data_IF_588454612338
#
_entry.id   IF_588454612338
#
_cell.length_a   1.000
_cell.length_b   1.000
_cell.length_c   1.000
_cell.angle_alpha   90.00
_cell.angle_beta   90.00
_cell.angle_gamma   90.00
#
_symmetry.space_group_name_H-M   'P 1'
#
loop_
_entity.id
_entity.type
_entity.pdbx_description
1 polymer ?
#
# COMPACT_ATOMS: atom_id res chain seq x y z
N UNK A 1 -39.23 15.77 15.53
CA UNK A 1 -37.80 16.23 15.54
C UNK A 1 -36.86 15.29 15.44
N UNK A 2 -35.91 14.78 13.95
CA UNK A 2 -35.35 13.80 14.24
C UNK A 2 -34.07 14.14 14.14
N UNK A 3 -33.24 13.62 15.61
CA UNK A 3 -31.65 13.73 15.95
C UNK A 3 -30.73 13.09 14.53
N UNK A 4 -30.22 13.76 13.70
CA UNK A 4 -29.49 13.16 12.34
C UNK A 4 -27.95 12.31 13.66
N UNK A 5 -28.09 11.55 13.16
CA UNK A 5 -26.83 10.54 13.67
C UNK A 5 -25.61 11.67 13.67
N UNK A 6 -24.78 11.61 14.78
CA UNK A 6 -23.13 12.66 14.60
C UNK A 6 -22.16 11.75 13.88
N UNK A 7 -21.97 12.07 12.45
CA UNK A 7 -21.06 11.55 11.61
C UNK A 7 -19.58 11.11 12.63
N UNK A 8 -19.65 9.88 13.07
CA UNK A 8 -18.14 9.57 14.18
C UNK A 8 -17.19 9.85 13.32
N UNK A 9 -16.37 10.48 14.09
CA UNK A 9 -14.96 11.20 13.40
C UNK A 9 -14.22 9.57 12.81
N UNK A 10 -13.71 9.61 11.32
CA UNK A 10 -13.24 9.48 11.44
C UNK A 10 -12.02 8.42 11.50
N UNK A 11 -11.77 7.49 12.19
CA UNK A 11 -10.77 7.37 12.60
C UNK A 11 -9.33 7.03 11.48
N UNK A 12 -8.17 8.27 11.55
CA UNK A 12 -7.84 8.42 10.63
C UNK A 12 -6.67 6.72 10.48
N UNK A 13 -6.24 6.27 9.42
CA UNK A 13 -5.12 5.27 9.54
C UNK A 13 -3.89 5.62 9.63
N UNK A 14 -3.58 4.63 10.92
CA UNK A 14 -2.12 5.53 11.47
C UNK A 14 -0.79 5.34 10.29
N UNK A 15 -0.08 6.62 9.95
CA UNK A 15 0.78 6.38 9.00
C UNK A 15 2.20 6.07 10.08
N UNK A 16 3.01 5.21 9.78
CA UNK A 16 4.34 4.16 9.92
C UNK A 16 5.85 5.25 9.84
N UNK A 17 6.35 5.97 11.08
CA UNK A 17 7.66 6.59 11.09
C UNK A 17 8.52 5.73 9.92
N UNK A 18 9.75 6.15 9.36
CA UNK A 18 10.60 5.85 9.08
C UNK A 18 11.51 4.46 10.00
N UNK A 19 11.71 4.52 11.00
CA UNK A 19 12.02 3.79 11.98
C UNK A 19 11.23 2.57 12.09
N UNK A 20 9.84 2.75 12.15
CA UNK A 20 8.94 1.71 12.56
C UNK A 20 9.01 0.89 11.11
N UNK A 21 8.76 1.63 9.57
CA UNK A 21 8.91 0.96 8.42
C UNK A 21 9.98 0.05 8.66
N UNK A 22 11.31 0.29 8.73
CA UNK A 22 11.99 -0.42 9.24
C UNK A 22 12.68 -1.06 10.15
N UNK A 23 11.94 -1.42 11.22
CA UNK A 23 11.88 -1.89 12.66
C UNK A 23 11.38 -3.08 12.28
N UNK A 24 9.61 -2.78 11.61
CA UNK A 24 8.78 -3.77 11.39
C UNK A 24 9.32 -4.27 10.24
N UNK A 25 9.85 -4.28 9.03
CA UNK A 25 10.35 -5.14 8.24
C UNK A 25 11.68 -5.63 8.54
N UNK A 26 12.50 -5.46 9.61
CA UNK A 26 13.58 -6.27 9.92
C UNK A 26 12.99 -7.87 10.78
N UNK A 27 11.72 -7.18 11.59
CA UNK A 27 11.17 -8.40 12.12
C UNK A 27 10.27 -9.28 11.64
N UNK A 28 10.10 -8.91 10.64
CA UNK A 28 9.20 -9.61 9.63
C UNK A 28 10.01 -10.69 8.93
N UNK A 29 11.03 -10.10 8.22
CA UNK A 29 12.33 -10.51 7.62
C UNK A 29 13.12 -11.49 8.37
N UNK A 30 13.32 -10.85 9.94
CA UNK A 30 14.30 -12.28 10.81
C UNK A 30 13.45 -12.76 11.62
N UNK A 31 11.95 -13.41 11.47
CA UNK A 31 11.32 -13.65 12.02
C UNK A 31 10.45 -14.82 11.11
N UNK A 32 11.17 -14.89 9.49
CA UNK A 32 10.46 -15.61 8.33
C UNK A 32 9.18 -15.43 8.20
N UNK A 33 8.84 -14.08 8.40
CA UNK A 33 7.20 -14.52 7.95
C UNK A 33 6.70 -14.15 6.63
N UNK A 34 6.40 -15.54 5.91
CA UNK A 34 5.67 -15.95 4.66
C UNK A 34 5.04 -14.72 3.98
N UNK A 35 4.76 -13.46 4.88
CA UNK A 35 4.23 -11.86 4.27
C UNK A 35 5.47 -10.34 3.83
N UNK A 36 6.75 -11.16 4.61
CA UNK A 36 7.79 -9.98 4.45
C UNK A 36 7.43 -9.23 2.92
N UNK A 37 7.30 -10.06 1.84
CA UNK A 37 7.68 -9.56 0.73
C UNK A 37 6.51 -8.97 -0.04
N UNK A 38 5.23 -9.12 0.35
CA UNK A 38 3.94 -8.54 0.68
C UNK A 38 3.90 -7.02 1.50
N UNK A 39 4.13 -7.16 2.58
CA UNK A 39 4.51 -5.65 3.50
C UNK A 39 5.45 -4.87 2.94
N UNK A 40 6.89 -5.70 1.86
CA UNK A 40 7.42 -4.77 1.23
C UNK A 40 6.97 -4.07 0.12
N UNK A 41 6.26 -4.69 -0.72
CA UNK A 41 5.62 -4.31 -1.98
C UNK A 41 4.48 -3.01 -1.69
N UNK A 42 3.90 -3.17 0.14
CA UNK A 42 2.38 -2.37 -0.01
C UNK A 42 3.39 -1.45 0.34
N UNK A 43 4.25 -1.08 1.34
CA UNK A 43 5.04 0.35 1.77
C UNK A 43 5.64 0.80 0.31
N UNK A 44 5.88 0.27 -1.00
CA UNK A 44 6.46 0.89 -2.15
C UNK A 44 5.46 1.29 -3.18
N UNK A 45 4.15 0.58 -2.80
CA UNK A 45 3.33 0.47 -4.21
C UNK A 45 1.93 1.12 -4.04
N UNK A 46 1.70 1.37 -2.47
CA UNK A 46 0.51 2.09 -1.96
C UNK A 46 -0.55 0.79 -2.40
N UNK A 47 -0.86 0.26 -3.08
CA UNK A 47 -1.75 -0.52 -3.16
C UNK A 47 -2.62 -1.10 -2.02
N UNK A 48 -4.33 -0.91 -2.93
CA UNK A 48 -4.83 -2.05 -1.49
C UNK A 48 -4.48 -3.29 -1.50
N UNK A 49 -4.99 -3.43 0.27
CA UNK A 49 -5.05 -4.61 0.67
C UNK A 49 -5.36 -5.65 -0.14
N UNK A 50 -7.06 -5.47 -1.02
CA UNK A 50 -7.22 -6.40 -1.54
C UNK A 50 -6.78 -6.76 -3.55
N UNK A 51 -6.17 -5.25 -3.95
CA UNK A 51 -5.74 -5.56 -4.82
C UNK A 51 -4.50 -6.42 -4.88
N UNK A 52 -3.59 -6.01 -3.89
CA UNK A 52 -2.33 -6.33 -3.42
C UNK A 52 -2.48 -7.73 -2.96
N UNK A 53 -3.41 -8.66 -2.65
CA UNK A 53 -3.77 -10.25 -2.61
C UNK A 53 -4.07 -10.48 -3.88
N UNK A 54 -4.86 -9.87 -4.50
CA UNK A 54 -5.12 -10.13 -6.20
C UNK A 54 -4.32 -10.05 -7.20
N UNK A 55 -2.68 -9.78 -6.82
CA UNK A 55 -1.93 -9.81 -7.63
C UNK A 55 -1.46 -10.98 -8.59
N UNK A 56 -1.63 -11.35 -9.12
CA UNK A 56 -0.70 -12.39 -10.46
C UNK A 56 0.58 -12.23 -10.94
N UNK A 57 1.23 -13.23 -11.53
CA UNK A 57 2.65 -13.19 -11.71
C UNK A 57 1.92 -12.71 -13.44
N UNK A 58 1.05 -12.69 -14.16
CA UNK A 58 0.73 -12.09 -15.18
C UNK A 58 0.96 -10.73 -15.04
N UNK A 59 0.29 -9.90 -14.19
CA UNK A 59 0.02 -8.87 -14.46
C UNK A 59 1.36 -8.03 -14.12
N UNK A 60 2.77 -8.89 -13.50
CA UNK A 60 3.96 -8.32 -13.80
C UNK A 60 4.73 -7.76 -15.31
N UNK A 61 4.90 -6.43 -15.94
CA UNK A 61 4.74 -6.02 -17.28
C UNK A 61 6.16 -6.02 -17.53
N UNK A 62 7.30 -6.86 -16.63
CA UNK A 62 8.57 -6.88 -16.84
C UNK A 62 9.62 -5.79 -17.79
N UNK A 63 8.75 -6.21 -19.13
CA UNK A 63 9.46 -5.22 -19.83
C UNK A 63 9.05 -3.93 -20.22
N UNK A 64 7.90 -3.63 -19.54
CA UNK A 64 7.70 -2.14 -19.70
C UNK A 64 7.73 -1.85 -18.01
N UNK A 65 8.36 -2.30 -17.12
CA UNK A 65 8.81 -1.54 -15.87
C UNK A 65 6.94 -1.41 -15.52
N UNK A 66 5.79 -2.12 -15.57
CA UNK A 66 4.79 -1.91 -14.87
C UNK A 66 4.37 -3.14 -14.03
N UNK A 67 3.07 -3.13 -12.57
CA UNK A 67 2.54 -3.74 -12.44
C UNK A 67 1.08 -3.54 -12.97
N UNK A 68 0.38 -3.68 -13.34
CA UNK A 68 -1.16 -3.92 -13.96
C UNK A 68 -2.03 -4.18 -12.91
N UNK A 69 -2.66 -2.86 -12.48
CA UNK A 69 -3.51 -3.19 -11.53
C UNK A 69 -5.21 -3.43 -12.11
N UNK A 70 -5.64 -4.97 -12.12
CA UNK A 70 -6.41 -4.94 -12.66
C UNK A 70 -7.58 -5.74 -11.95
N UNK A 71 -7.32 -6.24 -10.34
CA UNK A 71 -8.70 -6.80 -9.57
C UNK A 71 -8.34 -6.52 -8.19
N UNK A 72 -9.42 -6.72 -7.50
CA UNK A 72 -9.32 -6.73 -6.39
C UNK A 72 -9.77 -8.27 -5.66
N UNK A 73 -9.50 -8.88 -4.54
CA UNK A 73 -10.01 -9.80 -3.64
C UNK A 73 -11.27 -9.25 -2.65
N UNK A 74 -12.16 -9.67 -2.89
CA UNK A 74 -13.42 -9.62 -1.66
C UNK A 74 -13.75 -10.55 -1.53
N UNK A 75 -14.41 -10.55 -0.08
CA UNK A 75 -14.81 -11.72 0.69
C UNK A 75 -16.35 -11.47 0.88
N UNK A 76 -17.04 -12.03 0.73
CA UNK A 76 -18.93 -11.83 0.77
C UNK A 76 -19.63 -13.19 1.56
N UNK A 77 -20.07 -13.16 2.80
CA UNK A 77 -20.71 -14.12 3.01
C UNK A 77 -21.81 -14.90 2.14
N UNK A 78 -21.36 -16.08 1.96
CA UNK A 78 -22.52 -17.20 1.12
C UNK A 78 -21.64 -17.70 0.02
N UNK A 79 -20.61 -16.47 -0.52
CA UNK A 79 -19.20 -16.53 -1.46
C UNK A 79 -18.36 -16.98 -1.55
N UNK A 80 -17.82 -16.59 -0.21
CA UNK A 80 -16.51 -16.77 -0.47
C UNK A 80 -15.38 -15.11 -0.60
N UNK A 81 -14.65 -15.98 -0.62
CA UNK A 81 -13.18 -15.01 -1.26
C UNK A 81 -13.42 -15.22 -2.87
N UNK A 82 -13.56 -14.45 -3.69
CA UNK A 82 -13.40 -13.91 -5.33
C UNK A 82 -12.88 -12.73 -5.32
N UNK A 83 -12.56 -12.63 -7.06
CA UNK A 83 -12.00 -11.79 -7.78
C UNK A 83 -13.32 -10.58 -8.14
N UNK A 84 -12.58 -9.51 -8.18
CA UNK A 84 -13.49 -8.43 -8.49
C UNK A 84 -13.07 -7.73 -8.98
N UNK A 85 -13.69 -7.11 -10.21
CA UNK A 85 -12.88 -6.29 -11.05
C UNK A 85 -13.35 -4.87 -11.01
N UNK A 86 -12.41 -4.30 -11.00
CA UNK A 86 -12.66 -2.78 -10.52
C UNK A 86 -14.14 -1.94 -11.45
N UNK A 87 -15.10 -1.74 -10.33
CA UNK A 87 -16.00 -0.78 -11.59
C UNK A 87 -16.00 0.09 -12.40
N UNK A 88 -14.65 1.05 -12.03
CA UNK A 88 -14.40 2.45 -12.65
C UNK A 88 -12.92 2.03 -13.50
N UNK A 89 -13.23 2.84 -14.38
CA UNK A 89 -11.40 3.17 -15.40
C UNK A 89 -10.72 3.40 -14.41
N UNK A 90 -10.82 4.27 -13.62
CA UNK A 90 -9.73 4.70 -12.37
C UNK A 90 -9.46 3.54 -11.80
N UNK A 91 -9.82 2.59 -11.60
CA UNK A 91 -9.48 1.71 -10.75
C UNK A 91 -8.48 0.48 -11.14
N UNK A 92 -8.69 0.49 -12.40
CA UNK A 92 -7.82 0.25 -13.28
C UNK A 92 -6.76 0.62 -13.86
N UNK A 93 -5.16 0.47 -13.73
CA UNK A 93 -4.23 1.53 -13.59
C UNK A 93 -2.95 0.49 -13.40
N UNK A 94 -1.96 1.30 -14.28
CA UNK A 94 -0.70 0.75 -14.12
C UNK A 94 0.70 1.85 -12.92
N UNK A 95 1.47 1.20 -11.87
CA UNK A 95 1.96 1.36 -10.84
C UNK A 95 3.13 0.71 -12.07
N UNK A 96 4.06 1.87 -11.96
CA UNK A 96 5.63 2.05 -12.50
C UNK A 96 6.21 1.17 -11.44
N UNK A 97 7.38 0.20 -12.02
CA UNK A 97 8.22 -0.74 -11.26
C UNK A 97 9.06 -0.29 -11.31
N UNK A 98 10.27 -0.34 -9.95
CA UNK A 98 11.07 -0.16 -9.91
C UNK A 98 11.81 -1.41 -9.42
N UNK A 99 13.31 -1.36 -9.57
CA UNK A 99 13.80 -2.69 -9.85
C UNK A 99 14.19 -3.68 -8.63
N UNK A 100 13.75 -2.33 -7.50
CA UNK A 100 13.79 -2.94 -5.97
C UNK A 100 12.02 -3.67 -5.95
N UNK A 101 11.68 -3.26 -6.26
CA UNK A 101 10.26 -4.03 -6.51
C UNK A 101 10.02 -5.22 -6.75
N UNK A 102 10.90 -5.01 -8.49
CA UNK A 102 11.07 -6.57 -9.25
C UNK A 102 11.51 -7.76 -8.43
N UNK A 103 12.89 -7.05 -7.41
CA UNK A 103 13.33 -7.87 -6.80
C UNK A 103 12.92 -8.57 -5.30
N UNK A 104 11.82 -7.93 -5.25
CA UNK A 104 10.84 -8.53 -4.10
C UNK A 104 10.15 -9.39 -4.45
N UNK A 105 9.35 -8.97 -5.93
CA UNK A 105 8.44 -10.27 -6.61
C UNK A 105 9.18 -11.63 -6.63
N UNK A 106 10.52 -11.41 -7.16
CA UNK A 106 11.38 -12.47 -7.35
C UNK A 106 11.74 -12.93 -6.22
N UNK A 107 11.80 -12.10 -5.09
CA UNK A 107 12.43 -13.04 -3.35
C UNK A 107 10.99 -13.42 -3.39
N UNK A 108 9.94 -13.65 -3.46
CA UNK A 108 8.62 -13.93 -2.80
C UNK A 108 8.52 -15.13 -3.90
N UNK A 109 8.76 -15.50 -5.42
CA UNK A 109 8.69 -16.84 -6.14
C UNK A 109 10.08 -17.66 -5.64
N UNK A 110 11.18 -17.30 -5.06
CA UNK A 110 12.26 -17.83 -4.68
C UNK A 110 11.68 -18.67 -3.09
N UNK A 111 11.47 -17.70 -2.67
CA UNK A 111 10.41 -18.08 -1.00
C UNK A 111 9.65 -19.35 -1.46
N UNK A 112 8.76 -19.96 -1.92
CA UNK A 112 8.07 -20.45 -2.24
C UNK A 112 8.80 -21.90 -3.16
N UNK A 113 10.18 -21.52 -3.50
CA UNK A 113 10.61 -22.43 -4.12
C UNK A 113 10.58 -22.91 -5.79
N UNK A 114 9.31 -21.82 -6.19
CA UNK A 114 9.58 -21.64 -7.79
C UNK A 114 10.65 -21.02 -8.17
N UNK A 115 11.45 -22.27 -9.17
CA UNK A 115 12.15 -21.93 -10.00
C UNK A 115 11.76 -21.51 -11.70
N UNK A 116 10.53 -21.95 -12.10
CA UNK A 116 10.03 -21.07 -12.99
C UNK A 116 8.57 -21.03 -12.64
N UNK A 117 7.68 -20.18 -13.76
CA UNK A 117 6.66 -20.00 -13.27
C UNK A 117 6.29 -20.42 -14.73
N UNK A 118 5.07 -21.84 -14.24
CA UNK A 118 4.20 -22.80 -15.32
C UNK A 118 2.77 -21.58 -15.36
N UNK A 119 2.05 -21.41 -15.00
CA UNK A 119 0.88 -20.50 -15.21
C UNK A 119 0.96 -19.18 -14.25
N UNK A 120 0.98 -17.96 -14.71
CA UNK A 120 1.14 -16.72 -15.31
C UNK A 120 -0.01 -16.38 -13.82
N UNK A 121 -1.29 -17.04 -14.58
CA UNK A 121 -2.65 -16.80 -13.37
C UNK A 121 -2.45 -17.00 -11.76
N UNK A 122 -1.04 -17.60 -11.43
CA UNK A 122 -0.86 -17.57 -10.12
C UNK A 122 -0.51 -16.47 -9.38
N UNK A 123 -1.04 -16.71 -8.26
CA UNK A 123 -1.04 -15.47 -7.21
C UNK A 123 0.53 -15.03 -6.90
N UNK A 124 0.65 -14.11 -6.63
CA UNK A 124 2.11 -13.76 -6.24
C UNK A 124 2.33 -14.07 -4.93
N UNK A 125 0.99 -14.10 -4.20
CA UNK A 125 1.46 -13.88 -2.27
C UNK A 125 -0.17 -15.07 -2.44
N UNK A 126 0.39 -16.27 -1.87
CA UNK A 126 0.06 -17.53 -1.59
C UNK A 126 -0.20 -18.00 -0.42
N UNK A 127 -0.58 -18.86 0.70
CA UNK A 127 -0.62 -19.08 1.31
C UNK A 127 -0.15 -21.14 1.59
N UNK A 128 0.88 -21.33 0.43
CA UNK A 128 1.81 -22.26 0.04
C UNK A 128 1.13 -23.06 -1.07
N UNK A 129 -0.36 -22.99 -0.79
CA UNK A 129 -1.35 -24.01 -1.53
C UNK A 129 -1.85 -23.86 -2.70
N UNK A 130 -1.04 -22.23 -3.03
CA UNK A 130 -1.92 -21.51 -4.68
C UNK A 130 -3.21 -20.63 -4.26
N UNK A 131 -3.39 -20.80 -2.87
CA UNK A 131 -5.14 -19.88 -2.62
C UNK A 131 -4.88 -19.05 -2.52
N UNK A 132 -5.31 -17.57 -3.01
CA UNK A 132 -5.47 -16.41 -2.55
C UNK A 132 -5.51 -16.49 -0.99
N UNK A 133 -4.42 -15.34 -0.57
CA UNK A 133 -4.40 -15.01 0.74
C UNK A 133 -5.69 -13.88 1.47
N UNK A 134 -6.45 -14.81 2.61
CA UNK A 134 -7.61 -13.84 3.38
C UNK A 134 -6.97 -12.52 3.74
N UNK A 135 -7.79 -11.72 4.31
CA UNK A 135 -7.35 -10.50 4.42
C UNK A 135 -7.10 -10.48 5.99
N UNK A 136 -7.88 -11.58 7.06
CA UNK A 136 -7.61 -11.68 8.30
C UNK A 136 -6.26 -12.06 8.53
N UNK A 137 -5.96 -13.09 7.65
CA UNK A 137 -4.91 -13.84 7.22
C UNK A 137 -3.38 -12.52 7.41
N UNK A 138 -3.46 -11.24 6.80
CA UNK A 138 -2.93 -10.69 6.33
C UNK A 138 -2.68 -9.84 7.74
N UNK A 139 -3.58 -8.95 8.53
CA UNK A 139 -3.78 -8.38 10.04
C UNK A 139 -3.41 -8.97 10.63
N UNK A 140 -3.29 -10.85 10.90
CA UNK A 140 -2.92 -11.44 12.18
C UNK A 140 -1.30 -11.64 11.69
N UNK A 141 -0.98 -11.58 10.83
CA UNK A 141 0.68 -11.53 10.36
C UNK A 141 0.98 -10.33 10.77
N UNK A 142 0.47 -8.82 10.58
CA UNK A 142 0.62 -8.09 10.83
C UNK A 142 0.58 -7.76 12.50
N UNK A 143 -0.14 -8.53 13.57
CA UNK A 143 -0.72 -8.44 15.10
C UNK A 143 0.56 -9.56 15.41
N UNK A 144 1.19 -10.43 14.98
CA UNK A 144 1.97 -11.50 14.80
C UNK A 144 3.42 -10.87 15.41
N UNK A 145 3.96 -9.65 13.89
CA UNK A 145 5.26 -9.16 14.39
C UNK A 145 5.02 -8.35 15.19
N UNK A 146 3.82 -7.10 15.16
CA UNK A 146 4.11 -6.44 16.40
C UNK A 146 4.06 -6.84 17.26
N UNK A 147 3.50 -8.40 17.95
CA UNK A 147 3.53 -9.18 19.14
C UNK A 147 5.15 -9.28 19.46
N UNK A 148 5.61 -9.82 18.18
CA UNK A 148 7.28 -9.85 18.48
C UNK A 148 8.35 -8.74 18.73
N UNK A 149 7.74 -7.42 17.80
CA UNK A 149 8.83 -6.46 18.47
C UNK A 149 8.38 -6.08 20.11
N UNK A 150 7.25 -6.31 20.26
CA UNK A 150 7.19 -6.09 22.06
C UNK A 150 7.05 -7.10 22.99
N UNK A 151 7.41 -8.34 22.38
CA UNK A 151 8.33 -9.03 23.42
C UNK A 151 9.81 -8.66 23.20
N UNK A 152 10.50 -8.17 22.91
CA UNK A 152 11.99 -7.59 22.53
C UNK A 152 11.68 -6.27 23.78
N UNK A 153 10.70 -5.95 24.32
CA UNK A 153 10.44 -4.54 25.08
C UNK A 153 10.49 -3.20 24.70
N UNK A 154 10.06 -3.09 22.95
CA UNK A 154 9.94 -1.98 22.18
C UNK A 154 8.91 -1.95 21.79
N UNK A 155 8.32 -0.63 22.62
CA UNK A 155 6.85 0.09 22.57
C UNK A 155 6.84 0.10 20.88
N UNK A 156 5.48 -0.44 20.11
CA UNK A 156 4.94 -0.65 18.85
C UNK A 156 3.79 -0.56 18.63
N UNK A 157 3.06 0.49 18.51
CA UNK A 157 1.70 0.73 18.37
C UNK A 157 1.59 0.19 17.18
N UNK A 158 0.21 -0.53 17.44
CA UNK A 158 -0.68 -1.29 16.47
C UNK A 158 -1.28 -0.57 15.17
N UNK A 159 -1.11 -1.22 14.02
CA UNK A 159 -1.54 -0.62 12.49
C UNK A 159 -2.70 -1.72 11.69
N UNK A 160 -3.02 -1.47 10.74
CA UNK A 160 -3.69 -2.32 9.71
C UNK A 160 -3.08 -2.39 8.92
N UNK A 161 -3.46 -2.88 7.33
CA UNK A 161 -2.55 -3.02 6.11
C UNK A 161 -3.03 -1.96 5.77
N UNK A 162 -3.97 -0.90 5.92
CA UNK A 162 -4.04 0.35 5.24
C UNK A 162 -3.48 0.96 5.84
N UNK A 163 -2.18 0.78 6.80
CA UNK A 163 -1.36 1.77 7.20
C UNK A 163 -0.22 1.82 6.57
N UNK A 164 -0.20 0.95 5.85
CA UNK A 164 0.82 0.70 4.66
C UNK A 164 0.61 1.60 3.15
N UNK A 165 -0.47 1.68 2.77
CA UNK A 165 -0.90 2.41 2.16
C UNK A 165 -0.78 4.56 2.50
N UNK A 166 -0.74 4.31 3.74
CA UNK A 166 -1.38 5.74 4.38
C UNK A 166 0.36 6.16 4.35
N UNK A 167 1.00 5.08 4.72
CA UNK A 167 2.61 5.57 4.96
C UNK A 167 3.42 5.78 3.61
N UNK A 168 3.22 4.49 2.37
CA UNK A 168 3.28 4.77 1.06
C UNK A 168 3.04 7.00 0.92
N UNK A 169 1.52 7.10 0.90
CA UNK A 169 0.94 8.26 0.47
C UNK A 169 2.03 9.40 1.29
N UNK A 170 1.75 9.32 2.38
CA UNK A 170 2.24 10.36 2.73
C UNK A 170 4.01 10.23 2.54
N UNK A 171 5.06 9.43 2.36
CA UNK A 171 6.27 9.16 1.86
C UNK A 171 6.46 9.71 0.48
N UNK A 172 5.06 9.30 -0.12
CA UNK A 172 5.27 10.29 -1.69
C UNK A 172 4.96 11.46 -1.58
N UNK A 173 4.34 12.12 -0.76
CA UNK A 173 3.94 13.58 -0.44
C UNK A 173 5.73 14.08 -0.14
N UNK A 174 6.10 13.79 1.26
CA UNK A 174 7.07 14.00 1.62
C UNK A 174 8.22 14.16 0.57
N UNK A 175 8.57 13.57 -0.37
CA UNK A 175 9.32 13.38 -1.85
C UNK A 175 8.71 14.32 -2.77
N UNK A 176 8.16 15.11 -2.56
CA UNK A 176 7.36 16.25 -3.84
C UNK A 176 6.75 15.81 -4.77
N UNK A 177 5.83 14.38 -4.60
CA UNK A 177 5.53 13.16 -5.79
C UNK A 177 3.87 14.59 -5.85
N UNK A 178 3.84 14.66 -7.17
CA UNK A 178 2.68 15.39 -7.50
C UNK A 178 1.29 15.28 -7.46
N UNK A 179 0.15 15.68 -6.99
CA UNK A 179 -1.17 15.31 -6.15
C UNK A 179 -1.53 14.63 -7.53
N UNK A 180 -1.25 14.46 -8.38
CA UNK A 180 -2.57 14.41 -9.92
C UNK A 180 -1.30 12.61 -10.24
N UNK A 181 -0.71 12.28 -9.76
CA UNK A 181 1.22 11.58 -10.38
C UNK A 181 0.18 10.20 -8.94
N UNK A 182 0.55 10.89 -7.99
CA UNK A 182 0.13 10.07 -6.51
C UNK A 182 -1.78 9.62 -6.22
N UNK A 183 -2.62 10.60 -7.36
CA UNK A 183 -4.07 10.33 -7.38
C UNK A 183 -3.70 8.99 -8.30
N UNK A 184 -3.59 8.75 -9.33
CA UNK A 184 -3.25 8.11 -10.51
C UNK A 184 -2.92 6.82 -10.15
N UNK A 185 -1.27 6.81 -9.06
CA UNK A 185 -1.08 5.41 -8.35
C UNK A 185 -2.05 5.11 -7.56
N UNK A 186 -2.78 5.82 -6.79
CA UNK A 186 -3.33 4.99 -5.31
C UNK A 186 -4.37 4.55 -6.23
N UNK A 187 -5.69 5.13 -7.72
CA UNK A 187 -6.72 4.75 -8.06
C UNK A 187 -7.22 5.77 -7.22
N UNK A 188 -7.09 6.84 -7.07
CA UNK A 188 -8.44 7.65 -6.02
C UNK A 188 -9.00 7.95 -7.49
N UNK A 189 -10.40 7.68 -6.86
CA UNK A 189 -11.81 8.54 -8.34
C UNK A 189 -11.93 10.24 -7.96
N UNK A 190 -10.99 10.86 -7.14
CA UNK A 190 -11.42 12.10 -6.83
C UNK A 190 -10.00 12.89 -6.71
N UNK A 191 -9.69 13.98 -7.37
CA UNK A 191 -8.32 14.76 -6.90
C UNK A 191 -8.35 15.12 -5.34
N UNK A 192 -9.96 15.69 -4.93
CA UNK A 192 -10.02 16.07 -3.50
C UNK A 192 -9.54 15.14 -2.28
N UNK A 193 -9.71 13.65 -2.70
CA UNK A 193 -9.47 12.66 -1.79
C UNK A 193 -7.81 12.39 -1.51
N UNK A 194 -7.44 12.92 -2.70
CA UNK A 194 -5.39 12.74 -2.67
C UNK A 194 -5.27 14.47 -1.78
N UNK A 195 -5.96 15.08 -2.20
CA UNK A 195 -5.43 16.47 -1.56
C UNK A 195 -5.56 17.12 -0.55
N UNK A 196 -6.80 16.00 0.15
CA UNK A 196 -6.66 15.98 1.82
C UNK A 196 -5.81 14.98 2.50
N UNK A 197 -4.97 14.60 1.96
CA UNK A 197 -3.55 13.98 2.42
C UNK A 197 -2.79 14.68 2.28
N UNK A 198 -2.57 15.60 1.42
CA UNK A 198 -1.27 16.76 0.98
C UNK A 198 -1.68 17.95 2.34
N UNK A 199 -2.40 18.32 2.36
CA UNK A 199 -3.35 19.55 3.38
C UNK A 199 -2.99 18.62 4.79
N UNK A 200 -3.21 17.42 5.35
CA UNK A 200 -2.18 16.78 6.21
C UNK A 200 -0.72 16.62 6.36
N UNK A 201 0.13 16.43 5.60
CA UNK A 201 1.26 16.10 5.08
C UNK A 201 2.36 17.48 4.98
N UNK A 202 1.77 18.12 4.30
CA UNK A 202 2.10 19.42 3.90
C UNK A 202 1.58 20.51 4.74
N UNK A 203 1.57 21.02 5.90
CA UNK A 203 0.63 22.38 6.13
C UNK A 203 1.58 23.75 5.84
N UNK A 204 1.70 23.87 4.49
CA UNK A 204 2.47 24.79 4.28
C UNK A 204 1.32 26.32 4.55
N UNK A 205 2.22 27.30 5.19
CA UNK A 205 1.33 28.27 5.60
C UNK A 205 1.49 29.32 4.46
N UNK A 206 0.51 29.42 4.22
CA UNK A 206 -0.03 30.74 3.16
C UNK A 206 1.49 31.52 2.83
N UNK A 207 1.97 31.79 4.20
CA UNK A 207 3.23 32.95 4.16
C UNK A 207 4.38 32.48 3.53
N UNK A 208 4.74 31.44 3.71
CA UNK A 208 5.85 30.43 3.07
C UNK A 208 5.24 30.68 1.71
N UNK A 209 4.58 30.24 1.33
CA UNK A 209 4.07 29.99 -0.71
C UNK A 209 4.63 31.42 -1.13
N UNK A 210 3.70 32.56 -0.33
CA UNK A 210 3.58 33.76 -0.91
C UNK A 210 5.02 34.61 -1.04
N UNK A 211 6.05 33.99 0.29
CA UNK A 211 7.32 33.93 0.10
C UNK A 211 8.36 33.69 -0.88
N UNK A 212 8.06 32.24 -1.17
CA UNK A 212 8.65 31.46 -2.30
C UNK A 212 8.66 32.07 -3.86
N UNK A 213 7.35 32.86 -4.33
CA UNK A 213 7.39 33.67 -5.41
C UNK A 213 7.31 34.74 -5.45
N UNK A 214 7.83 35.32 -4.44
CA UNK A 214 7.48 37.26 -4.18
C UNK A 214 9.18 37.29 -5.20
N UNK A 215 10.50 36.50 -5.21
CA UNK A 215 11.09 36.88 -6.28
C UNK A 215 10.81 36.73 -7.58
N UNK A 216 9.93 36.38 -8.42
CA UNK A 216 9.10 36.10 -9.63
C UNK A 216 8.83 37.25 -10.07
N UNK A 217 8.55 38.14 -9.08
CA UNK A 217 8.21 39.67 -9.01
C UNK A 217 8.55 40.57 -8.95
N UNK A 218 9.97 40.40 -8.71
CA UNK A 218 11.22 41.33 -9.22
C UNK A 218 10.54 42.46 -10.10
N UNK A 219 10.52 43.80 -9.84
CA UNK A 219 10.21 44.92 -10.19
C UNK A 219 11.80 45.58 -10.28
N UNK A 220 12.22 45.73 -11.51
CA UNK A 220 13.72 46.54 -11.53
C UNK A 220 13.36 47.71 -11.44
#
# INVERSE_FOLDING_TARGET
MAILPKAGVKKQSRVLTQEEQTLFLKYAKAKNSYLYNFFALALRTGMRNGELRGLKYSDIGKKKMVIHVVRTLKYEEGRGLYEDTPKTASSTRDIPLTEDMLQIIENQKKFWGISKIINKNEYVFHQGDKRPISRDCVQSEIDRVIALIREDGINFERFTCHGFRHTFATRAIESGMQPQTLKTILGHSTLSMTMDLYSHVLPSTKAEEMEAISGAFKIS
#
